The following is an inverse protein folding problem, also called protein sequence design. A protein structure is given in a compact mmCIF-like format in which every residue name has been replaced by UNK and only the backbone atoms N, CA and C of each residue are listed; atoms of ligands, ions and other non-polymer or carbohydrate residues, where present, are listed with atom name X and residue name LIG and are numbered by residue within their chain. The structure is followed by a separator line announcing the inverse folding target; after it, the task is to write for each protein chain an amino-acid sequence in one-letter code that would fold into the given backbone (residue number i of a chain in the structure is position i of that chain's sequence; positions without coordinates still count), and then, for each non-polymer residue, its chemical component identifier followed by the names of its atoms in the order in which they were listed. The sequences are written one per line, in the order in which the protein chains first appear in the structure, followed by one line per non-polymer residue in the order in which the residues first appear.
data_IF_347649005011
#
_entry.id   IF_347649005011
#
_cell.length_a   1.000
_cell.length_b   1.000
_cell.length_c   1.000
_cell.angle_alpha   90.00
_cell.angle_beta   90.00
_cell.angle_gamma   90.00
#
_symmetry.space_group_name_H-M   'P 1'
#
loop_
_entity.id
_entity.type
_entity.pdbx_description
1 polymer ?
#
# COMPACT_ATOMS: atom_id res chain seq x y z
N UNK A 1 16.34 -5.46 17.46
CA UNK A 1 15.48 -4.00 17.99
C UNK A 1 13.71 -4.35 18.16
N UNK A 2 13.71 -3.66 19.41
CA UNK A 2 12.37 -4.19 19.65
C UNK A 2 11.17 -3.30 19.76
N UNK A 3 10.48 -3.20 19.37
CA UNK A 3 9.04 -1.89 19.14
C UNK A 3 7.99 -2.29 20.19
N UNK A 4 7.86 -1.31 20.98
CA UNK A 4 6.67 -2.25 22.00
C UNK A 4 5.86 -0.45 22.18
N UNK A 5 4.72 -1.41 22.05
CA UNK A 5 3.18 0.07 22.39
C UNK A 5 2.13 -0.59 23.17
N UNK A 6 1.62 0.06 23.39
CA UNK A 6 -0.22 -0.56 23.89
C UNK A 6 -1.07 -0.24 23.20
N UNK A 7 -2.54 -0.91 22.54
CA UNK A 7 -3.45 -0.26 21.82
C UNK A 7 -4.44 -1.15 22.28
N UNK A 8 -5.81 -0.54 22.32
CA UNK A 8 -6.88 -1.71 22.76
C UNK A 8 -6.83 -2.39 23.64
N UNK A 9 -6.46 -2.05 24.62
CA UNK A 9 -5.93 -3.04 25.68
C UNK A 9 -4.93 -4.18 25.73
N UNK A 10 -4.21 -4.22 24.55
CA UNK A 10 -3.78 -5.54 24.34
C UNK A 10 -1.77 -4.79 24.75
N UNK A 11 -1.24 -5.54 25.29
CA UNK A 11 0.42 -4.93 25.06
C UNK A 11 1.06 -6.06 24.10
N UNK A 12 2.04 -4.98 22.87
CA UNK A 12 2.26 -5.61 22.15
C UNK A 12 3.59 -5.43 21.94
N UNK A 13 4.46 -6.65 21.54
CA UNK A 13 6.23 -6.31 21.48
C UNK A 13 6.49 -7.00 20.13
N UNK A 14 6.96 -6.33 19.47
CA UNK A 14 7.44 -6.64 18.20
C UNK A 14 8.93 -7.00 17.84
N UNK A 15 9.72 -7.79 17.63
CA UNK A 15 10.78 -7.51 17.15
C UNK A 15 11.01 -7.48 16.07
N UNK A 16 11.70 -6.82 15.45
CA UNK A 16 11.33 -6.25 14.35
C UNK A 16 12.40 -6.76 13.04
N UNK A 17 13.49 -7.54 13.76
CA UNK A 17 14.53 -8.84 12.57
C UNK A 17 13.93 -9.92 12.01
N UNK A 18 13.52 -10.41 13.29
CA UNK A 18 13.11 -11.93 13.40
C UNK A 18 11.02 -11.89 12.80
N UNK A 19 10.66 -10.62 13.43
CA UNK A 19 9.39 -10.65 12.96
C UNK A 19 7.99 -11.07 14.07
N UNK A 20 8.64 -11.66 15.01
CA UNK A 20 7.84 -12.20 16.22
C UNK A 20 6.97 -10.95 16.94
N UNK A 21 6.30 -11.45 16.89
CA UNK A 21 4.75 -10.77 17.68
C UNK A 21 4.45 -11.72 19.32
N UNK A 22 4.82 -10.47 19.99
CA UNK A 22 4.72 -10.82 21.19
C UNK A 22 3.55 -10.08 22.42
N UNK A 23 2.50 -11.03 23.19
CA UNK A 23 1.72 -10.22 24.10
C UNK A 23 1.44 -10.75 25.25
N UNK A 24 2.75 -9.93 26.00
CA UNK A 24 3.10 -10.13 27.25
C UNK A 24 1.51 -9.58 27.95
N UNK A 25 1.78 -9.79 29.57
CA UNK A 25 1.13 -8.89 30.33
C UNK A 25 1.86 -8.15 30.91
N UNK A 26 1.28 -7.19 31.45
CA UNK A 26 2.14 -5.93 32.15
C UNK A 26 3.65 -6.23 32.69
N UNK A 27 3.49 -7.13 33.52
CA UNK A 27 5.12 -7.29 33.83
C UNK A 27 5.98 -8.01 32.81
N UNK A 28 5.55 -8.67 32.07
CA UNK A 28 6.84 -8.97 31.30
C UNK A 28 6.84 -7.89 30.27
N UNK A 29 5.95 -7.30 29.80
CA UNK A 29 5.81 -5.89 28.86
C UNK A 29 7.25 -5.16 29.77
N UNK A 30 7.05 -5.02 30.79
CA UNK A 30 7.99 -3.92 31.40
C UNK A 30 9.24 -4.08 31.24
N UNK A 31 9.17 -5.64 32.19
CA UNK A 31 10.87 -6.53 31.85
C UNK A 31 11.44 -6.28 30.73
N UNK A 32 10.71 -6.67 29.59
CA UNK A 32 11.23 -6.63 28.19
C UNK A 32 11.67 -5.20 27.86
N UNK A 33 11.10 -4.36 28.02
CA UNK A 33 11.74 -2.96 28.03
C UNK A 33 12.61 -2.62 29.08
N UNK A 34 12.70 -3.28 30.06
CA UNK A 34 13.95 -2.72 30.72
C UNK A 34 15.33 -3.24 30.20
N UNK A 35 14.72 -4.67 29.74
CA UNK A 35 16.23 -5.37 29.41
C UNK A 35 17.02 -4.24 27.51
N UNK A 36 16.04 -4.00 26.95
CA UNK A 36 15.72 -3.15 25.91
C UNK A 36 16.38 -1.42 25.94
N UNK A 37 16.13 -1.50 27.17
CA UNK A 37 17.01 -0.10 27.73
C UNK A 37 18.49 -0.53 28.26
N UNK A 38 18.91 -1.44 28.49
CA UNK A 38 20.02 -2.07 28.98
C UNK A 38 20.40 -2.42 30.00
N UNK A 39 19.28 -2.83 30.79
CA UNK A 39 19.41 -3.03 32.26
C UNK A 39 19.99 -4.52 32.15
N UNK A 40 20.59 -4.98 33.13
CA UNK A 40 21.17 -6.46 33.85
C UNK A 40 19.39 -6.89 34.04
N UNK A 41 20.02 -8.73 34.03
CA UNK A 41 18.34 -9.31 34.25
C UNK A 41 18.21 -8.91 36.26
N UNK A 42 19.58 -8.70 36.68
CA UNK A 42 19.29 -8.86 38.27
C UNK A 42 18.47 -6.89 38.67
N UNK A 43 19.13 -6.29 37.72
CA UNK A 43 18.40 -4.84 37.87
C UNK A 43 16.93 -4.97 37.91
N UNK A 44 16.49 -5.69 36.52
CA UNK A 44 15.66 -5.18 36.30
C UNK A 44 14.57 -6.11 37.05
N UNK A 45 14.94 -7.42 37.48
CA UNK A 45 14.47 -8.43 38.06
C UNK A 45 13.87 -7.84 39.82
N UNK A 46 14.44 -6.87 40.25
CA UNK A 46 14.44 -6.25 41.27
C UNK A 46 13.56 -4.75 41.42
N UNK A 47 13.72 -4.37 39.77
CA UNK A 47 12.40 -3.32 39.59
C UNK A 47 11.73 -3.70 39.02
N UNK A 48 11.32 -4.60 38.95
CA UNK A 48 9.69 -5.95 38.54
C UNK A 48 9.45 -5.87 39.25
N UNK A 49 9.65 -6.49 40.69
CA UNK A 49 9.62 -7.13 41.99
C UNK A 49 9.20 -6.11 42.97
N UNK A 50 9.91 -4.90 42.69
CA UNK A 50 9.49 -3.66 43.49
C UNK A 50 8.12 -3.10 42.99
N UNK A 51 7.66 -2.90 41.59
CA UNK A 51 6.89 -2.23 40.85
C UNK A 51 5.49 -3.13 41.00
N UNK A 52 5.39 -4.70 40.96
CA UNK A 52 4.18 -5.17 40.97
C UNK A 52 4.16 -5.93 42.34
N UNK A 53 4.93 -5.94 43.21
CA UNK A 53 4.41 -6.68 44.65
C UNK A 53 3.15 -6.40 44.94
N UNK A 54 2.64 -5.68 44.74
CA UNK A 54 0.92 -5.02 45.57
C UNK A 54 0.36 -6.22 44.36
N UNK A 55 0.57 -6.63 43.22
CA UNK A 55 -0.24 -7.02 42.49
C UNK A 55 -0.63 -8.98 42.04
N UNK A 56 0.31 -8.80 43.50
CA UNK A 56 -0.05 -10.66 43.68
C UNK A 56 0.95 -11.49 42.73
N UNK A 57 2.60 -10.99 41.99
CA UNK A 57 3.36 -11.23 41.21
C UNK A 57 4.07 -11.53 42.64
N UNK A 58 4.59 -12.90 42.54
CA UNK A 58 5.59 -13.24 43.46
C UNK A 58 7.13 -13.42 42.70
N UNK A 59 8.27 -13.70 43.55
CA UNK A 59 9.16 -13.57 43.43
C UNK A 59 9.60 -14.57 42.10
N UNK A 60 8.95 -15.71 42.58
CA UNK A 60 9.17 -17.12 41.31
C UNK A 60 8.66 -16.25 40.12
N UNK A 61 7.26 -15.83 39.90
CA UNK A 61 6.93 -15.46 38.77
C UNK A 61 7.91 -14.07 37.75
N UNK A 62 8.09 -13.20 38.52
CA UNK A 62 9.40 -12.52 38.04
C UNK A 62 10.51 -13.34 37.62
N UNK A 63 11.35 -14.77 38.32
CA UNK A 63 12.26 -15.28 37.64
C UNK A 63 11.92 -15.64 36.79
N UNK A 64 10.49 -16.92 36.50
CA UNK A 64 10.07 -17.18 35.61
C UNK A 64 9.71 -16.44 34.35
N UNK A 65 9.27 -15.43 34.50
CA UNK A 65 9.21 -13.72 33.10
C UNK A 65 10.58 -13.96 32.61
N UNK A 66 11.93 -13.97 33.47
CA UNK A 66 13.32 -13.55 32.48
C UNK A 66 13.72 -15.02 32.23
N UNK A 67 13.54 -16.01 32.42
CA UNK A 67 13.75 -17.44 32.25
C UNK A 67 13.01 -17.59 30.55
N UNK A 68 11.88 -16.83 30.51
CA UNK A 68 11.17 -17.13 29.53
C UNK A 68 11.72 -16.10 28.42
N UNK A 69 12.08 -14.64 28.85
CA UNK A 69 12.53 -13.83 27.91
C UNK A 69 14.17 -14.53 27.14
N UNK A 70 14.71 -14.97 28.42
CA UNK A 70 16.16 -15.35 27.80
C UNK A 70 15.84 -16.25 26.72
N UNK A 71 15.02 -17.45 27.23
CA UNK A 71 14.51 -18.61 26.39
C UNK A 71 14.35 -18.10 24.33
N UNK A 72 13.07 -17.00 24.85
CA UNK A 72 12.79 -16.63 23.64
C UNK A 72 14.12 -15.63 22.80
N UNK A 73 14.94 -15.43 23.30
CA UNK A 73 16.10 -14.73 23.11
C UNK A 73 16.91 -15.76 22.19
N UNK A 74 17.35 -16.80 22.52
CA UNK A 74 17.98 -17.64 22.29
C UNK A 74 17.32 -18.48 21.62
N UNK A 75 16.41 -18.66 21.39
CA UNK A 75 15.15 -18.66 20.21
C UNK A 75 15.23 -18.03 18.62
N UNK A 76 16.17 -16.80 18.58
CA UNK A 76 16.12 -16.29 17.89
C UNK A 76 14.62 -15.28 17.69
N UNK A 77 13.81 -15.02 18.57
CA UNK A 77 12.17 -14.64 18.88
C UNK A 77 11.90 -12.98 19.64
N UNK A 78 13.52 -12.96 20.40
CA UNK A 78 13.96 -11.28 20.90
C UNK A 78 14.79 -10.97 20.75
N UNK A 79 14.92 -9.48 20.81
CA UNK A 79 16.04 -9.21 20.87
C UNK A 79 17.28 -9.71 19.48
N UNK A 80 16.67 -9.91 18.23
CA UNK A 80 17.47 -10.39 17.09
C UNK A 80 18.26 -9.25 16.62
N UNK A 81 19.56 -9.47 15.73
CA UNK A 81 20.00 -8.74 15.38
C UNK A 81 19.72 -8.36 13.83
N UNK A 82 19.99 -7.09 13.23
CA UNK A 82 19.61 -6.68 12.11
C UNK A 82 20.96 -7.35 10.70
N UNK A 83 20.38 -9.24 10.82
CA UNK A 83 21.88 -9.15 9.78
C UNK A 83 21.35 -9.17 8.32
N UNK A 84 20.96 -8.01 7.99
CA UNK A 84 20.09 -7.08 6.39
C UNK A 84 21.44 -5.85 6.43
N UNK A 85 21.63 -5.56 7.48
CA UNK A 85 22.17 -4.12 7.42
C UNK A 85 23.65 -4.23 6.97
N UNK A 86 24.33 -5.29 7.12
CA UNK A 86 25.83 -5.61 6.61
C UNK A 86 26.00 -6.54 5.53
N UNK A 87 24.63 -7.12 4.82
CA UNK A 87 24.90 -7.61 3.54
C UNK A 87 24.58 -6.32 2.76
N UNK A 88 25.62 -6.33 2.16
CA UNK A 88 25.68 -5.53 0.45
C UNK A 88 25.29 -6.29 -0.22
N UNK A 89 23.54 -6.18 -0.30
CA UNK A 89 23.22 -6.69 -1.42
C UNK A 89 23.41 -6.42 -2.97
N UNK A 90 24.42 -6.59 -3.28
CA UNK A 90 24.59 -6.43 -4.83
C UNK A 90 23.26 -6.50 -5.30
N UNK A 91 22.28 -5.25 -5.51
CA UNK A 91 21.23 -5.34 -6.36
C UNK A 91 21.90 -5.07 -7.39
N UNK A 92 22.95 -4.73 -7.90
CA UNK A 92 23.14 -4.73 -9.47
C UNK A 92 23.61 -6.41 -10.00
N UNK A 93 23.45 -7.03 -9.34
CA UNK A 93 23.66 -8.99 -9.43
C UNK A 93 22.24 -8.73 -10.07
N UNK A 94 21.22 -8.25 -9.47
CA UNK A 94 19.85 -8.71 -10.00
C UNK A 94 19.47 -8.44 -11.48
N UNK A 95 19.26 -9.16 -12.01
CA UNK A 95 18.58 -9.17 -13.29
C UNK A 95 17.10 -8.22 -13.18
N UNK A 96 17.28 -6.67 -13.90
CA UNK A 96 15.81 -6.76 -13.95
C UNK A 96 15.07 -6.61 -15.00
N UNK A 97 13.86 -7.83 -13.96
CA UNK A 97 12.72 -8.70 -14.71
C UNK A 97 11.57 -7.57 -14.32
N UNK A 98 11.06 -6.89 -15.31
CA UNK A 98 9.72 -6.23 -15.78
C UNK A 98 8.59 -7.55 -15.36
N UNK A 99 7.96 -7.11 -14.27
CA UNK A 99 6.52 -8.28 -13.99
C UNK A 99 5.67 -7.16 -13.91
N UNK A 100 5.52 -5.89 -13.74
CA UNK A 100 4.05 -5.22 -14.14
C UNK A 100 4.45 -3.78 -14.65
N UNK A 101 3.09 -3.43 -15.88
CA UNK A 101 2.96 -2.14 -16.36
C UNK A 101 2.07 -1.74 -16.26
N UNK A 102 2.21 -0.35 -15.54
CA UNK A 102 0.81 0.52 -15.99
C UNK A 102 0.84 1.58 -17.17
N UNK A 103 -0.23 0.58 -17.87
CA UNK A 103 -0.64 1.23 -19.27
C UNK A 103 -1.87 2.66 -18.92
N UNK A 104 -1.33 3.60 -18.87
CA UNK A 104 -1.60 5.00 -18.75
C UNK A 104 -2.42 5.13 -20.51
N UNK A 105 -3.39 4.12 -20.62
CA UNK A 105 -4.27 4.28 -22.11
C UNK A 105 -5.09 4.95 -22.12
N UNK A 106 -5.42 6.44 -21.35
CA UNK A 106 -6.56 7.82 -21.61
C UNK A 106 -5.47 8.81 -20.87
N UNK A 107 -4.50 9.81 -21.82
CA UNK A 107 -4.24 10.81 -21.35
C UNK A 107 -5.37 12.04 -21.15
N UNK A 108 -6.75 11.60 -20.57
CA UNK A 108 -7.27 12.20 -20.57
C UNK A 108 -8.52 12.01 -19.54
N UNK A 109 -9.56 12.50 -19.17
CA UNK A 109 -10.60 12.21 -18.13
C UNK A 109 -11.86 12.95 -17.98
N UNK A 110 -13.08 12.26 -17.69
CA UNK A 110 -14.35 12.80 -17.89
C UNK A 110 -14.52 13.40 -16.32
N UNK A 111 -13.26 13.31 -15.64
CA UNK A 111 -14.23 14.11 -14.24
C UNK A 111 -12.98 15.59 -14.14
N UNK A 112 -12.96 16.16 -13.00
CA UNK A 112 -12.04 17.24 -12.90
C UNK A 112 -11.48 17.44 -11.55
N UNK A 113 -11.21 16.08 -10.93
CA UNK A 113 -11.06 16.43 -9.59
C UNK A 113 -10.05 17.46 -9.09
N UNK A 114 -9.90 18.16 -8.23
CA UNK A 114 -9.36 18.84 -7.58
C UNK A 114 -7.60 18.44 -6.83
N UNK A 115 -7.87 17.28 -6.26
CA UNK A 115 -6.49 16.99 -5.63
C UNK A 115 -6.16 16.07 -7.01
N UNK A 116 -6.31 16.03 -7.97
CA UNK A 116 -6.26 14.87 -9.03
C UNK A 116 -3.95 14.99 -9.36
N UNK A 117 -3.63 14.13 -9.02
CA UNK A 117 -1.96 14.12 -9.33
C UNK A 117 -1.90 14.21 -10.88
N UNK A 118 -2.65 13.63 -11.61
CA UNK A 118 -2.50 13.62 -13.10
C UNK A 118 -2.85 14.75 -13.65
N UNK A 119 -2.87 16.03 -13.03
CA UNK A 119 -3.54 16.96 -14.12
C UNK A 119 -4.80 16.56 -14.81
N UNK A 120 -5.93 16.13 -14.14
CA UNK A 120 -6.84 15.41 -15.11
C UNK A 120 -7.03 14.31 -15.93
N UNK A 121 -5.51 13.61 -15.87
CA UNK A 121 -5.18 13.02 -16.56
C UNK A 121 -4.30 13.40 -17.95
N UNK A 122 -4.25 14.56 -17.68
CA UNK A 122 -2.84 14.84 -18.86
C UNK A 122 -1.84 14.30 -18.10
N UNK A 123 -1.49 14.32 -16.82
CA UNK A 123 -0.26 14.51 -16.38
C UNK A 123 1.25 15.48 -16.91
N UNK A 124 0.67 16.73 -16.47
CA UNK A 124 1.10 17.83 -16.94
C UNK A 124 1.79 18.09 -18.59
N UNK A 125 1.39 16.64 -19.42
CA UNK A 125 1.37 17.21 -21.18
C UNK A 125 0.08 17.17 -21.71
N UNK A 126 0.19 16.72 -22.98
CA UNK A 126 -0.88 17.02 -23.88
C UNK A 126 -1.92 15.42 -23.08
N UNK A 127 -3.28 15.74 -23.41
CA UNK A 127 -4.46 15.36 -23.95
C UNK A 127 -4.47 13.95 -25.29
N UNK A 128 -4.80 12.95 -25.04
CA UNK A 128 -4.43 11.52 -26.26
C UNK A 128 -4.97 10.43 -25.28
N UNK A 129 -4.98 9.54 -26.52
CA UNK A 129 -5.41 8.29 -26.46
C UNK A 129 -4.23 7.13 -27.08
N UNK A 130 -3.99 6.26 -25.76
CA UNK A 130 -3.51 5.32 -26.41
C UNK A 130 -3.73 4.43 -27.59
N UNK A 131 -2.92 4.23 -28.77
CA UNK A 131 -3.16 3.32 -29.83
C UNK A 131 -3.23 1.83 -29.17
N UNK A 132 -3.70 0.84 -30.25
CA UNK A 132 -3.78 -0.25 -30.16
C UNK A 132 -2.56 -0.41 -30.37
N UNK A 133 -1.72 -0.05 -31.85
CA UNK A 133 -0.36 -0.52 -32.09
C UNK A 133 0.55 -0.10 -30.46
N UNK A 134 0.57 1.29 -30.40
CA UNK A 134 1.32 1.19 -28.80
C UNK A 134 0.76 0.44 -27.76
N UNK A 135 0.03 -0.21 -27.48
CA UNK A 135 -0.67 -0.85 -26.27
C UNK A 135 -0.20 -1.86 -26.32
N UNK A 136 -0.27 -2.61 -27.52
CA UNK A 136 0.42 -3.96 -28.24
C UNK A 136 2.12 -4.00 -28.09
N UNK A 137 2.37 -3.20 -28.42
CA UNK A 137 4.12 -3.33 -28.78
C UNK A 137 4.19 -3.38 -26.86
N UNK A 138 3.63 -2.50 -25.92
CA UNK A 138 3.61 -2.55 -24.65
C UNK A 138 4.20 -4.00 -24.04
N UNK A 139 2.63 -4.52 -24.08
CA UNK A 139 2.47 -5.58 -23.94
C UNK A 139 4.02 -6.91 -24.81
N UNK A 140 3.96 -6.27 -25.28
CA UNK A 140 5.54 -7.55 -26.09
C UNK A 140 6.44 -6.96 -25.54
N UNK A 141 7.19 -6.02 -25.14
CA UNK A 141 8.12 -5.31 -24.36
C UNK A 141 7.91 -5.85 -22.98
N UNK A 142 6.53 -5.74 -22.15
CA UNK A 142 6.39 -6.75 -21.19
C UNK A 142 6.97 -8.48 -21.09
N UNK A 143 6.53 -8.93 -22.27
CA UNK A 143 7.10 -10.33 -22.30
C UNK A 143 8.52 -10.43 -22.42
N UNK A 144 9.19 -9.51 -23.47
CA UNK A 144 10.66 -9.33 -23.62
C UNK A 144 11.43 -9.15 -22.68
N UNK A 145 11.06 -8.19 -21.43
CA UNK A 145 11.31 -7.92 -20.66
C UNK A 145 11.51 -8.73 -19.11
N UNK A 146 10.61 -10.22 -19.26
CA UNK A 146 9.76 -10.85 -18.28
C UNK A 146 10.93 -11.84 -17.76
N UNK A 147 12.00 -11.83 -18.92
CA UNK A 147 12.59 -13.22 -18.08
C UNK A 147 11.54 -15.21 -18.02
N UNK A 148 12.00 -15.44 -17.29
CA UNK A 148 10.81 -17.04 -17.12
C UNK A 148 10.04 -16.21 -16.04
N UNK A 149 9.63 -14.83 -15.80
CA UNK A 149 8.53 -15.07 -15.08
C UNK A 149 7.17 -14.85 -15.76
N UNK A 150 5.92 -16.29 -15.14
CA UNK A 150 4.89 -16.51 -15.48
C UNK A 150 4.17 -15.64 -15.66
N UNK A 151 4.28 -15.07 -14.59
CA UNK A 151 2.80 -14.01 -13.97
C UNK A 151 3.26 -12.60 -14.19
N UNK A 152 2.60 -12.09 -15.07
CA UNK A 152 2.38 -10.90 -15.56
C UNK A 152 1.52 -10.14 -14.86
N UNK A 153 1.25 -8.58 -14.72
CA UNK A 153 0.33 -7.83 -14.64
C UNK A 153 0.65 -6.28 -14.70
N UNK A 154 -1.00 -6.30 -15.59
CA UNK A 154 -1.11 -5.17 -16.40
C UNK A 154 -2.51 -3.84 -15.60
N UNK A 155 -2.01 -3.01 -15.35
CA UNK A 155 -2.81 -1.93 -15.01
C UNK A 155 -3.32 -1.00 -16.06
N UNK A 156 -4.91 -1.00 -16.72
CA UNK A 156 -5.16 -0.38 -17.10
C UNK A 156 -5.44 1.34 -16.54
N UNK A 157 -5.44 2.28 -16.36
CA UNK A 157 -4.92 3.59 -15.81
C UNK A 157 -5.06 4.55 -16.95
N UNK A 158 -4.59 6.01 -16.06
CA UNK A 158 -4.99 7.13 -17.18
C UNK A 158 -5.14 8.13 -16.29
N UNK A 159 -6.24 8.69 -17.11
CA UNK A 159 -6.98 9.83 -16.20
C UNK A 159 -8.70 8.92 -16.50
N UNK A 160 -8.51 8.28 -17.26
CA UNK A 160 -10.16 7.42 -16.88
C UNK A 160 -9.50 6.24 -18.03
N UNK A 161 -9.32 5.08 -18.22
CA UNK A 161 -9.78 4.26 -18.89
C UNK A 161 -10.36 4.01 -19.60
N UNK A 162 -11.81 4.07 -18.87
CA UNK A 162 -13.24 4.16 -19.99
C UNK A 162 -13.03 4.55 -20.83
N UNK A 163 -12.42 5.81 -21.07
CA UNK A 163 -12.55 6.98 -22.16
C UNK A 163 -11.45 6.15 -23.66
N UNK A 164 -10.88 5.17 -23.31
CA UNK A 164 -10.18 4.24 -24.25
C UNK A 164 -10.97 2.53 -24.29
N UNK A 165 -12.08 2.45 -24.05
CA UNK A 165 -12.12 1.04 -23.49
C UNK A 165 -12.16 -0.22 -24.48
N UNK A 166 -12.08 0.32 -26.00
CA UNK A 166 -12.05 -0.54 -26.66
C UNK A 166 -10.60 -0.71 -27.13
N UNK A 167 -9.41 0.04 -26.88
CA UNK A 167 -8.25 -0.54 -26.94
C UNK A 167 -7.69 -1.28 -25.52
N UNK A 168 -8.68 -0.87 -24.91
CA UNK A 168 -8.32 -2.19 -23.86
C UNK A 168 -8.99 -3.24 -23.71
N UNK A 169 -9.95 -3.73 -24.32
CA UNK A 169 -10.58 -5.04 -25.11
C UNK A 169 -9.85 -5.79 -25.81
N UNK A 170 -9.04 -4.91 -27.08
CA UNK A 170 -7.99 -5.30 -27.86
C UNK A 170 -6.77 -5.68 -27.51
N UNK A 171 -6.58 -4.76 -26.36
CA UNK A 171 -4.99 -5.14 -25.23
C UNK A 171 -5.49 -6.88 -24.59
N UNK A 172 -6.12 -6.58 -24.24
CA UNK A 172 -6.62 -8.47 -23.66
C UNK A 172 -6.85 -9.18 -24.92
N UNK A 173 -7.61 -8.91 -26.01
CA UNK A 173 -7.57 -10.44 -26.59
C UNK A 173 -6.49 -10.51 -27.59
N UNK A 174 -5.51 -9.84 -27.20
CA UNK A 174 -4.15 -9.93 -27.90
C UNK A 174 -2.82 -10.42 -27.10
N UNK A 175 -3.59 -10.11 -25.62
CA UNK A 175 -2.16 -10.77 -24.24
C UNK A 175 -2.74 -12.21 -24.15
N UNK A 176 -4.06 -12.61 -24.52
CA UNK A 176 -4.77 -13.83 -24.38
C UNK A 176 -4.10 -14.74 -25.42
N UNK A 177 -4.22 -14.30 -27.14
CA UNK A 177 -3.69 -14.89 -27.90
C UNK A 177 -1.90 -15.58 -28.10
N UNK A 178 -1.09 -14.44 -27.25
CA UNK A 178 0.03 -14.92 -27.03
C UNK A 178 0.43 -15.79 -25.63
N UNK A 179 -0.36 -16.19 -25.27
CA UNK A 179 -0.13 -16.74 -23.45
C UNK A 179 0.80 -17.84 -23.74
N UNK A 180 -0.34 -18.74 -24.21
CA UNK A 180 0.19 -20.15 -24.38
C UNK A 180 1.77 -20.22 -25.12
N UNK A 181 1.91 -19.43 -26.37
CA UNK A 181 3.10 -19.73 -27.14
C UNK A 181 4.23 -19.17 -26.18
N UNK A 182 4.20 -17.54 -25.85
CA UNK A 182 5.09 -17.19 -24.81
C UNK A 182 4.85 -17.74 -23.49
N UNK A 183 4.37 -18.66 -23.14
CA UNK A 183 4.30 -19.48 -21.83
C UNK A 183 4.04 -18.02 -20.35
N UNK A 184 3.37 -17.12 -20.70
CA UNK A 184 3.05 -16.11 -20.05
C UNK A 184 1.40 -16.08 -19.46
N UNK A 185 1.48 -15.31 -18.10
CA UNK A 185 -0.45 -15.29 -17.82
C UNK A 185 0.05 -14.17 -17.50
N UNK A 186 -0.99 -13.32 -18.22
CA UNK A 186 -1.53 -11.96 -17.98
C UNK A 186 -2.71 -11.79 -16.56
N UNK A 187 -2.61 -10.91 -16.08
CA UNK A 187 -3.72 -10.29 -14.85
C UNK A 187 -3.77 -8.84 -14.66
N UNK A 188 -4.51 -8.60 -15.51
CA UNK A 188 -5.50 -7.46 -15.38
C UNK A 188 -6.10 -6.67 -14.36
N UNK A 189 -5.66 -5.44 -14.30
CA UNK A 189 -6.59 -4.80 -13.43
C UNK A 189 -7.04 -3.69 -13.98
N UNK A 190 -8.23 -3.12 -13.39
CA UNK A 190 -9.19 -1.91 -14.06
C UNK A 190 -9.16 -0.85 -12.78
N UNK A 191 -8.48 0.32 -12.87
CA UNK A 191 -9.00 1.32 -12.29
C UNK A 191 -9.14 2.49 -12.76
N UNK A 192 -10.82 2.60 -12.33
CA UNK A 192 -11.79 3.83 -12.82
C UNK A 192 -12.94 5.14 -12.11
N UNK A 193 -12.86 5.75 -12.37
CA UNK A 193 -13.94 6.74 -11.35
C UNK A 193 -15.64 6.36 -11.84
N UNK A 194 -15.40 5.59 -12.89
CA UNK A 194 -17.32 5.25 -12.25
C UNK A 194 -17.78 5.49 -13.44
N UNK A 195 -17.76 6.77 -13.70
CA UNK A 195 -18.23 7.21 -14.80
C UNK A 195 -19.32 7.25 -16.45
N UNK A 196 -17.97 5.97 -16.59
CA UNK A 196 -18.05 5.00 -17.84
C UNK A 196 -18.61 3.68 -18.21
N UNK A 197 -19.07 3.41 -16.80
CA UNK A 197 -19.27 1.66 -16.67
C UNK A 197 -21.10 1.80 -17.16
N UNK A 198 -20.63 0.42 -18.05
CA UNK A 198 -21.74 0.05 -18.94
C UNK A 198 -22.51 -1.36 -18.36
N UNK A 199 -23.44 -2.19 -18.67
CA UNK A 199 -22.87 -3.35 -18.55
C UNK A 199 -22.19 -3.99 -19.39
N UNK A 200 -21.90 -3.76 -20.82
CA UNK A 200 -20.68 -4.41 -21.65
C UNK A 200 -19.37 -4.14 -20.49
N UNK A 201 -19.06 -3.01 -20.24
CA UNK A 201 -17.86 -3.50 -19.61
C UNK A 201 -17.88 -3.58 -17.65
N UNK A 202 -19.24 -3.53 -17.15
CA UNK A 202 -19.61 -5.25 -16.23
C UNK A 202 -18.62 -6.39 -16.52
N UNK A 203 -19.69 -7.10 -17.56
CA UNK A 203 -19.16 -8.10 -18.42
C UNK A 203 -17.84 -8.60 -18.94
N UNK A 204 -17.33 -7.82 -19.66
CA UNK A 204 -15.90 -7.54 -19.36
C UNK A 204 -15.07 -7.94 -18.74
N UNK A 205 -14.96 -7.32 -17.94
CA UNK A 205 -14.01 -7.23 -16.64
C UNK A 205 -14.10 -7.81 -15.77
N UNK A 206 -15.63 -8.36 -15.59
CA UNK A 206 -16.02 -9.83 -14.72
C UNK A 206 -14.89 -11.00 -15.48
N UNK A 207 -14.97 -11.00 -16.76
CA UNK A 207 -14.71 -12.31 -17.47
C UNK A 207 -13.02 -11.97 -17.09
N UNK A 208 -11.96 -10.55 -17.84
CA UNK A 208 -11.03 -10.70 -18.27
C UNK A 208 -10.28 -9.78 -16.91
N UNK A 209 -10.81 -9.15 -16.07
CA UNK A 209 -10.09 -8.45 -14.89
C UNK A 209 -9.98 -9.46 -13.88
N UNK A 210 -9.13 -9.52 -13.15
CA UNK A 210 -8.29 -10.16 -12.06
C UNK A 210 -8.93 -9.06 -10.76
N UNK A 211 -9.01 -8.17 -10.97
CA UNK A 211 -9.01 -7.15 -9.98
C UNK A 211 -9.69 -5.48 -10.50
N UNK A 212 -10.85 -4.86 -9.69
CA UNK A 212 -10.98 -4.00 -10.35
C UNK A 212 -11.02 -2.56 -9.59
N UNK A 213 -10.76 -1.96 -9.46
CA UNK A 213 -10.86 -0.46 -8.25
C UNK A 213 -11.49 0.68 -8.68
N UNK A 214 -12.58 0.66 -7.95
CA UNK A 214 -13.37 1.40 -8.23
C UNK A 214 -13.34 2.76 -7.22
N UNK A 215 -13.37 4.05 -7.62
CA UNK A 215 -12.51 5.31 -7.10
C UNK A 215 -14.33 5.84 -6.26
N UNK A 216 -13.82 5.77 -5.72
CA UNK A 216 -15.20 6.42 -4.10
C UNK A 216 -14.54 7.12 -3.17
N UNK A 217 -14.95 8.56 -2.66
CA UNK A 217 -14.20 8.89 -1.46
C UNK A 217 -15.01 8.61 -0.13
N UNK A 218 -15.98 7.89 -0.50
CA UNK A 218 -17.33 7.74 0.95
C UNK A 218 -18.58 8.41 0.81
N UNK A 219 -18.54 8.94 1.46
CA UNK A 219 -20.39 9.84 1.87
C UNK A 219 -20.23 11.11 0.66
N UNK A 220 -21.31 11.28 0.15
CA UNK A 220 -21.71 12.33 -1.24
C UNK A 220 -20.81 13.54 -0.99
N UNK A 221 -21.06 13.96 0.26
CA UNK A 221 -20.47 15.17 0.32
C UNK A 221 -18.98 15.52 0.22
N UNK A 222 -18.59 14.47 0.87
CA UNK A 222 -16.83 14.29 0.65
C UNK A 222 -16.71 13.71 -0.85
N UNK A 223 -17.51 12.74 -0.83
CA UNK A 223 -17.04 12.54 -2.80
C UNK A 223 -17.48 14.11 -3.92
N UNK A 224 -18.20 13.99 -3.75
CA UNK A 224 -19.09 15.45 -4.64
C UNK A 224 -18.08 16.81 -4.47
N UNK A 225 -17.07 17.12 -3.36
CA UNK A 225 -16.72 17.85 -2.91
C UNK A 225 -15.60 18.06 -3.85
N UNK A 226 -15.08 16.69 -4.75
CA UNK A 226 -13.73 16.84 -4.91
C UNK A 226 -13.98 16.15 -6.73
N UNK A 227 -14.88 15.25 -6.25
CA UNK A 227 -14.97 14.34 -8.06
C UNK A 227 -16.41 14.76 -8.44
N UNK A 228 -16.19 15.75 -9.21
CA UNK A 228 -16.80 16.99 -9.95
C UNK A 228 -16.87 16.57 -11.13
N UNK A 229 -17.53 17.29 -12.46
CA UNK A 229 -17.43 16.91 -14.02
C UNK A 229 -16.85 17.83 -14.29
N UNK A 230 -16.98 18.43 -15.13
CA UNK A 230 -16.30 19.88 -16.09
C UNK A 230 -17.21 20.88 -15.91
N UNK A 231 -18.22 20.48 -15.15
CA UNK A 231 -19.64 21.49 -15.29
C UNK A 231 -19.98 21.60 -13.71
N UNK A 232 -18.77 21.27 -13.03
CA UNK A 232 -18.59 21.12 -11.10
C UNK A 232 -19.70 20.48 -10.36
N UNK A 233 -20.56 19.26 -11.56
CA UNK A 233 -21.41 18.53 -10.70
C UNK A 233 -20.90 16.87 -10.18
N UNK A 234 -21.52 16.66 -9.06
CA UNK A 234 -20.59 15.59 -8.31
C UNK A 234 -21.11 14.22 -9.01
N UNK A 235 -20.42 13.53 -8.58
CA UNK A 235 -20.46 12.07 -9.39
C UNK A 235 -21.17 10.64 -8.58
N UNK A 236 -21.42 11.29 -7.17
CA UNK A 236 -21.80 10.18 -6.44
C UNK A 236 -23.14 9.64 -6.93
N UNK A 237 -24.01 10.40 -7.30
CA UNK A 237 -25.54 9.69 -7.08
C UNK A 237 -25.39 9.04 -8.75
N UNK A 238 -24.29 9.25 -9.73
CA UNK A 238 -24.08 8.53 -10.84
C UNK A 238 -23.19 7.46 -10.78
N UNK A 239 -22.19 7.18 -9.86
CA UNK A 239 -21.52 6.16 -9.76
C UNK A 239 -21.97 4.68 -9.02
N UNK A 240 -22.45 5.60 -7.73
CA UNK A 240 -22.82 4.59 -6.67
C UNK A 240 -23.79 2.95 -6.88
N UNK A 241 -24.92 3.79 -7.79
CA UNK A 241 -25.84 2.71 -8.46
C UNK A 241 -25.25 1.49 -9.60
N UNK A 242 -23.87 1.88 -10.32
CA UNK A 242 -22.95 1.39 -11.15
C UNK A 242 -22.25 0.70 -10.42
N UNK A 243 -21.74 0.97 -8.82
CA UNK A 243 -20.62 0.46 -8.55
C UNK A 243 -21.56 -1.24 -7.92
N UNK A 244 -22.68 -0.49 -6.94
CA UNK A 244 -23.36 -1.74 -6.49
C UNK A 244 -23.36 -2.71 -7.71
N UNK A 245 -23.98 -2.23 -8.74
CA UNK A 245 -24.35 -3.05 -10.10
C UNK A 245 -23.01 -4.00 -10.40
N UNK A 246 -22.12 -3.78 -10.14
CA UNK A 246 -20.82 -4.14 -10.79
C UNK A 246 -20.04 -5.07 -9.89
N UNK A 247 -20.33 -4.62 -8.24
CA UNK A 247 -19.57 -5.56 -7.05
C UNK A 247 -20.32 -6.94 -7.08
N UNK A 248 -21.96 -6.56 -7.25
CA UNK A 248 -23.12 -7.35 -7.07
C UNK A 248 -22.60 -8.52 -8.27
N UNK A 249 -22.73 -7.72 -9.74
CA UNK A 249 -21.68 -8.87 -10.67
C UNK A 249 -20.55 -9.73 -10.64
N UNK A 250 -19.78 -9.53 -9.46
CA UNK A 250 -18.58 -10.43 -9.46
C UNK A 250 -18.79 -10.90 -7.95
N UNK A 251 -19.77 -11.46 -7.43
CA UNK A 251 -20.16 -12.03 -6.19
C UNK A 251 -19.15 -11.31 -5.09
N UNK A 252 -19.22 -10.09 -5.07
CA UNK A 252 -18.52 -9.49 -4.35
C UNK A 252 -16.52 -9.73 -3.98
N UNK A 253 -16.14 -10.34 -5.01
CA UNK A 253 -14.82 -10.82 -4.97
C UNK A 253 -13.76 -9.68 -6.26
N UNK A 254 -12.76 -9.60 -6.23
CA UNK A 254 -11.45 -9.21 -7.14
C UNK A 254 -11.75 -7.76 -7.23
N UNK A 255 -11.95 -6.71 -6.04
CA UNK A 255 -12.07 -5.58 -6.18
C UNK A 255 -11.77 -4.73 -5.11
N UNK A 256 -11.58 -3.60 -5.10
CA UNK A 256 -11.86 -2.54 -3.60
C UNK A 256 -12.24 -1.02 -4.24
N UNK A 257 -12.95 -0.38 -3.53
CA UNK A 257 -13.39 1.11 -3.56
C UNK A 257 -12.29 1.25 -3.38
N UNK A 258 -11.58 2.59 -3.59
CA UNK A 258 -10.31 3.38 -3.33
C UNK A 258 -10.86 4.82 -3.20
N UNK A 259 -10.79 5.30 -2.15
CA UNK A 259 -11.30 7.11 -1.76
C UNK A 259 -9.81 7.41 -1.44
N UNK A 260 -9.81 8.61 -1.25
CA UNK A 260 -8.77 9.41 -1.17
C UNK A 260 -9.23 10.53 0.48
N UNK A 261 -8.70 10.64 1.26
CA UNK A 261 -8.92 11.10 2.37
C UNK A 261 -8.14 13.21 2.61
N UNK A 262 -8.50 13.63 3.08
CA UNK A 262 -7.84 14.73 2.83
C UNK A 262 -8.32 16.11 4.62
N UNK A 263 -7.27 17.64 4.21
CA UNK A 263 -7.75 18.01 5.39
C UNK A 263 -9.22 18.40 5.53
N UNK A 264 -10.32 18.04 4.80
CA UNK A 264 -11.82 18.63 5.13
C UNK A 264 -12.67 16.98 5.02
N UNK A 265 -11.48 15.96 5.07
CA UNK A 265 -12.25 14.79 5.93
C UNK A 265 -11.29 13.79 6.87
N UNK A 266 -10.82 14.63 7.38
CA UNK A 266 -9.88 13.40 8.26
C UNK A 266 -10.73 12.38 9.16
N UNK A 267 -12.18 12.73 9.33
CA UNK A 267 -13.16 11.43 10.12
C UNK A 267 -13.20 10.48 9.12
N UNK A 268 -12.32 9.99 8.07
CA UNK A 268 -12.25 9.29 6.97
C UNK A 268 -12.98 7.95 7.42
N UNK A 269 -13.06 7.47 9.04
CA UNK A 269 -14.04 6.58 9.47
C UNK A 269 -14.99 6.44 9.15
N UNK A 270 -16.18 7.66 8.95
CA UNK A 270 -17.28 7.60 8.68
C UNK A 270 -17.49 7.40 7.05
N UNK A 271 -16.45 8.09 6.48
CA UNK A 271 -16.46 7.53 4.62
C UNK A 271 -16.53 6.04 4.51
N UNK A 272 -15.23 5.00 5.27
CA UNK A 272 -15.56 3.67 5.35
C UNK A 272 -16.52 3.15 5.92
N UNK A 273 -17.20 3.50 6.99
CA UNK A 273 -18.41 3.03 7.44
C UNK A 273 -19.81 3.38 6.29
N UNK A 274 -19.68 4.65 5.84
CA UNK A 274 -20.97 5.04 5.14
C UNK A 274 -20.79 3.70 3.81
N UNK A 275 -19.17 3.46 3.25
CA UNK A 275 -19.58 2.71 2.05
C UNK A 275 -19.20 1.05 2.92
N UNK A 276 -19.19 0.84 4.06
CA UNK A 276 -19.77 -0.90 4.31
C UNK A 276 -20.80 -0.81 4.84
N UNK A 277 -21.83 0.04 5.40
CA UNK A 277 -22.68 -0.36 5.77
C UNK A 277 -23.95 0.22 5.36
N UNK A 278 -23.84 1.61 5.08
CA UNK A 278 -24.99 2.13 3.59
C UNK A 278 -24.79 1.68 2.62
N UNK A 279 -23.70 0.93 1.74
CA UNK A 279 -23.51 0.86 0.58
C UNK A 279 -23.39 -0.52 0.26
N UNK A 280 -22.85 -1.39 1.62
CA UNK A 280 -22.75 -2.96 1.31
C UNK A 280 -21.02 -2.70 0.66
N UNK A 281 -20.27 -2.08 0.65
CA UNK A 281 -19.04 -2.81 0.43
C UNK A 281 -18.23 -3.33 0.82
N UNK A 282 -17.18 -4.20 0.93
CA UNK A 282 -16.44 -5.08 1.98
C UNK A 282 -15.18 -5.33 1.59
N UNK A 283 -14.62 -4.48 0.58
CA UNK A 283 -12.97 -4.49 0.16
C UNK A 283 -12.89 -2.63 -0.06
N UNK A 284 -12.34 -2.61 0.98
CA UNK A 284 -12.04 -0.97 1.17
C UNK A 284 -10.37 -0.65 0.98
N UNK A 285 -10.21 0.71 0.39
CA UNK A 285 -9.26 1.46 0.96
C UNK A 285 -9.21 3.25 0.54
N UNK A 286 -8.41 3.46 1.78
CA UNK A 286 -8.43 5.20 2.07
C UNK A 286 -7.29 5.93 1.37
N UNK A 287 -6.56 5.97 0.71
CA UNK A 287 -5.48 7.22 1.03
C UNK A 287 -5.26 8.30 1.02
N UNK A 288 -4.23 9.11 2.07
CA UNK A 288 -4.03 10.44 2.38
C UNK A 288 -3.87 10.76 1.13
N UNK A 289 -4.39 12.20 0.65
CA UNK A 289 -4.01 12.92 -0.08
C UNK A 289 -2.55 13.76 -0.27
N UNK A 290 -1.70 13.30 -1.46
CA UNK A 290 -0.58 13.83 -1.36
C UNK A 290 -0.52 14.92 -2.75
N UNK A 291 -0.71 15.80 -2.63
CA UNK A 291 -0.16 17.42 -2.96
C UNK A 291 0.46 18.13 -2.19
N UNK A 292 0.73 19.94 -2.88
CA UNK A 292 1.31 20.42 -2.18
C UNK A 292 1.03 21.47 -1.17
N UNK A 293 2.14 21.25 0.13
CA UNK A 293 1.42 22.04 0.99
C UNK A 293 0.47 22.93 1.11
N UNK A 294 0.93 23.91 0.00
CA UNK A 294 0.00 25.35 -0.09
C UNK A 294 -1.56 25.15 -0.46
N UNK A 295 -1.64 23.63 -1.02
CA UNK A 295 -3.14 23.12 -1.46
C UNK A 295 -4.27 23.13 0.16
N UNK A 296 -5.24 23.61 -0.61
CA UNK A 296 -6.40 23.73 0.87
C UNK A 296 -6.64 22.08 1.21
N UNK A 297 -6.51 21.31 0.46
CA UNK A 297 -6.66 19.79 0.34
C UNK A 297 -5.37 19.26 1.20
N UNK A 298 -4.46 19.45 1.13
CA UNK A 298 -3.22 19.12 2.22
C UNK A 298 -3.18 19.11 3.46
N UNK A 299 -3.21 17.57 3.88
CA UNK A 299 -2.84 17.56 5.16
C UNK A 299 -1.23 18.23 6.24
N UNK A 300 -1.69 18.92 7.11
CA UNK A 300 -1.12 19.11 8.19
C UNK A 300 -0.99 18.25 9.19
N UNK A 301 0.22 18.96 10.17
CA UNK A 301 0.83 18.32 11.35
C UNK A 301 -0.45 18.18 12.27
N UNK A 302 -1.24 19.27 12.34
CA UNK A 302 -2.46 19.35 13.18
C UNK A 302 -3.05 18.60 13.15
N UNK A 303 -4.10 17.63 11.89
CA UNK A 303 -4.47 16.81 11.46
C UNK A 303 -4.10 15.32 11.95
N UNK A 304 -2.74 15.10 12.41
CA UNK A 304 -1.84 13.73 12.77
C UNK A 304 -2.97 13.15 13.72
N UNK A 305 -3.13 13.78 15.15
CA UNK A 305 -3.82 13.50 16.46
C UNK A 305 -5.29 12.55 15.66
N UNK A 306 -5.90 13.03 14.78
CA UNK A 306 -7.73 12.66 14.99
C UNK A 306 -7.15 11.71 13.72
N UNK A 307 -6.15 11.64 12.77
CA UNK A 307 -6.09 10.58 11.90
C UNK A 307 -5.67 9.36 12.81
N UNK A 308 -4.67 9.48 13.59
CA UNK A 308 -3.86 8.73 14.75
C UNK A 308 -5.57 7.78 15.25
N UNK A 309 -6.12 8.32 15.94
CA UNK A 309 -7.39 7.99 16.29
C UNK A 309 -8.88 7.67 15.55
N UNK A 310 -8.67 7.96 14.20
CA UNK A 310 -9.52 7.38 13.17
C UNK A 310 -8.96 5.99 12.66
N UNK A 311 -7.52 6.03 12.53
CA UNK A 311 -6.82 4.16 12.47
C UNK A 311 -7.45 3.19 13.69
N UNK A 312 -7.46 4.06 14.95
CA UNK A 312 -7.44 3.09 16.24
C UNK A 312 -9.00 2.48 16.01
N UNK A 313 -10.14 3.63 15.51
CA UNK A 313 -11.42 3.51 15.59
C UNK A 313 -11.68 2.49 14.75
N UNK A 314 -11.02 2.41 13.47
CA UNK A 314 -11.57 1.78 12.40
C UNK A 314 -10.68 0.08 12.99
N UNK A 315 -9.49 0.19 13.42
CA UNK A 315 -9.03 -1.53 13.84
C UNK A 315 -9.69 -1.73 14.90
N UNK A 316 -10.41 -1.67 15.92
CA UNK A 316 -11.46 -1.60 16.64
C UNK A 316 -12.48 -1.94 16.61
N UNK A 317 -13.44 -1.08 15.23
CA UNK A 317 -14.76 -1.76 14.72
C UNK A 317 -14.15 -2.89 13.97
N UNK A 318 -13.18 -2.92 13.20
CA UNK A 318 -13.04 -4.40 12.03
C UNK A 318 -12.79 -5.48 13.28
N UNK A 319 -12.56 -5.33 14.49
CA UNK A 319 -12.33 -6.55 15.66
C UNK A 319 -13.55 -6.88 16.01
N UNK A 320 -14.76 -5.96 15.90
CA UNK A 320 -15.84 -6.08 16.30
C UNK A 320 -16.31 -6.50 15.40
N UNK A 321 -16.66 -5.89 14.04
CA UNK A 321 -17.49 -6.80 12.69
C UNK A 321 -16.57 -8.23 12.37
N UNK A 322 -15.25 -8.62 12.65
CA UNK A 322 -14.89 -10.14 12.61
C UNK A 322 -15.77 -11.25 13.66
N UNK A 323 -15.51 -10.43 14.74
CA UNK A 323 -16.58 -11.34 15.69
C UNK A 323 -17.97 -11.31 15.75
N UNK A 324 -18.55 -10.31 15.29
CA UNK A 324 -19.94 -10.33 14.71
C UNK A 324 -20.01 -11.34 13.30
N UNK A 325 -19.52 -11.68 12.68
CA UNK A 325 -19.88 -12.57 11.49
C UNK A 325 -19.86 -11.27 10.16
N UNK A 326 -19.26 -10.34 10.41
CA UNK A 326 -19.77 -9.41 9.28
C UNK A 326 -18.96 -8.46 8.66
N UNK A 327 -17.21 -9.09 8.64
CA UNK A 327 -15.47 -8.71 8.27
C UNK A 327 -15.77 -7.82 7.74
N UNK A 328 -15.04 -6.82 7.21
CA UNK A 328 -14.95 -5.90 6.23
C UNK A 328 -12.99 -5.81 6.05
N UNK A 329 -12.73 -5.98 4.88
CA UNK A 329 -11.15 -5.79 4.58
C UNK A 329 -10.83 -4.23 4.12
N UNK A 330 -9.68 -3.78 4.47
CA UNK A 330 -9.20 -2.60 4.95
C UNK A 330 -7.85 -2.98 4.05
N UNK A 331 -7.93 -2.55 3.32
CA UNK A 331 -6.33 -2.92 2.35
C UNK A 331 -4.94 -2.73 3.23
N UNK A 332 -5.13 -1.19 3.44
CA UNK A 332 -3.69 -0.62 4.59
C UNK A 332 -3.38 -1.48 5.38
N UNK A 333 -4.31 -2.56 6.19
CA UNK A 333 -4.27 -3.00 7.09
C UNK A 333 -4.22 -4.47 7.17
N UNK A 334 -4.17 -4.96 5.54
CA UNK A 334 -3.43 -6.49 4.82
C UNK A 334 -1.83 -6.52 5.32
N UNK A 335 -1.66 -7.03 6.61
CA UNK A 335 -0.34 -7.77 6.50
C UNK A 335 -0.49 -9.45 6.60
N UNK A 336 0.92 -10.03 5.87
CA UNK A 336 0.85 -11.03 6.58
C UNK A 336 2.18 -11.66 6.98
N UNK A 337 1.92 -12.51 7.97
CA UNK A 337 2.27 -12.26 9.53
C UNK A 337 3.17 -13.93 9.37
N UNK A 338 2.59 -14.82 8.50
CA UNK A 338 2.71 -16.17 8.24
C UNK A 338 3.95 -16.67 6.76
N UNK A 339 3.41 -15.70 5.85
CA UNK A 339 3.96 -15.82 4.67
C UNK A 339 4.26 -14.75 3.43
N UNK A 340 4.69 -13.64 4.36
CA UNK A 340 4.42 -12.23 3.95
C UNK A 340 5.74 -12.02 2.88
N UNK A 341 5.81 -10.93 2.30
CA UNK A 341 6.46 -11.01 0.90
C UNK A 341 8.03 -11.07 1.71
N UNK A 342 8.94 -11.87 0.66
CA UNK A 342 10.08 -12.33 1.09
C UNK A 342 10.98 -10.84 1.49
N UNK A 343 12.01 -11.50 2.11
CA UNK A 343 12.76 -9.85 2.93
C UNK A 343 13.55 -8.95 2.02
N UNK A 344 13.93 -9.29 0.73
CA UNK A 344 14.03 -8.82 -0.51
C UNK A 344 12.71 -7.70 -1.15
N UNK A 345 11.66 -8.26 -0.53
CA UNK A 345 10.50 -7.15 -1.34
C UNK A 345 10.23 -6.23 0.15
N UNK A 346 10.64 -6.65 1.16
CA UNK A 346 10.47 -5.89 2.02
C UNK A 346 11.58 -4.94 3.08
N UNK A 347 12.87 -4.74 1.53
CA UNK A 347 13.98 -4.15 1.78
C UNK A 347 13.82 -2.81 0.21
N UNK A 348 13.62 -3.46 -0.94
CA UNK A 348 13.20 -2.92 -1.72
C UNK A 348 12.02 -2.21 -2.45
N UNK A 349 10.89 -2.88 -1.53
CA UNK A 349 9.39 -2.41 -1.91
C UNK A 349 8.79 -2.27 -3.16
N UNK A 350 7.68 -1.83 -3.81
CA UNK A 350 7.48 -1.82 -4.69
C UNK A 350 7.68 -1.96 -6.10
N UNK A 351 9.41 -1.70 -6.49
CA UNK A 351 10.29 -2.12 -8.03
C UNK A 351 9.76 -1.24 -8.53
N UNK A 352 9.14 0.25 -8.17
CA UNK A 352 9.52 1.33 -9.78
C UNK A 352 10.51 1.50 -10.12
N UNK A 353 10.57 1.48 -11.28
CA UNK A 353 11.64 1.60 -12.27
C UNK A 353 12.21 0.44 -12.97
N UNK A 354 12.03 -0.31 -12.25
CA UNK A 354 12.80 -1.50 -12.45
C UNK A 354 11.66 -2.98 -12.73
N UNK A 355 11.26 -3.01 -12.13
CA UNK A 355 10.28 -4.43 -11.75
C UNK A 355 8.81 -3.70 -12.05
N UNK A 356 8.35 -2.42 -11.94
CA UNK A 356 7.20 -1.96 -12.78
C UNK A 356 7.51 -0.50 -13.03
N UNK A 357 6.82 -0.34 -14.23
CA UNK A 357 6.99 0.85 -15.04
C UNK A 357 5.56 1.33 -15.69
N UNK A 358 5.24 2.55 -15.92
CA UNK A 358 4.70 3.31 -16.27
C UNK A 358 4.62 3.46 -18.22
N UNK A 359 3.74 3.01 -18.79
CA UNK A 359 3.53 3.84 -20.04
C UNK A 359 2.95 4.68 -20.63
N UNK A 360 2.93 5.97 -21.30
CA UNK A 360 2.41 6.72 -21.37
C UNK A 360 1.73 6.30 -22.93
N UNK A 361 0.47 7.51 -23.13
CA UNK A 361 -0.31 6.89 -24.50
C UNK A 361 0.35 6.80 -25.52
N UNK A 362 1.70 7.60 -25.37
CA UNK A 362 2.75 7.33 -26.31
C UNK A 362 4.11 6.62 -26.36
N UNK A 363 4.44 5.62 -25.75
CA UNK A 363 4.89 4.59 -25.36
C UNK A 363 6.35 5.01 -24.34
N UNK A 364 6.34 6.27 -24.10
CA UNK A 364 7.06 6.80 -23.01
C UNK A 364 7.16 5.95 -21.68
N UNK A 365 8.72 4.98 -21.43
CA UNK A 365 8.33 4.46 -20.24
C UNK A 365 9.09 5.15 -18.70
N UNK A 366 8.30 5.18 -18.04
CA UNK A 366 8.81 6.01 -16.45
C UNK A 366 8.58 4.70 -15.05
N UNK A 367 9.53 5.64 -13.90
CA UNK A 367 9.59 4.41 -13.29
C UNK A 367 7.95 4.23 -12.56
N UNK A 368 7.07 4.91 -12.69
CA UNK A 368 5.26 4.82 -12.35
C UNK A 368 4.89 5.72 -12.35
N UNK A 369 3.59 5.81 -12.52
CA UNK A 369 2.51 7.14 -12.90
C UNK A 369 2.90 8.07 -12.48
N UNK A 370 3.26 8.62 -11.31
CA UNK A 370 3.52 9.63 -10.50
C UNK A 370 4.73 10.53 -10.96
N UNK A 371 5.52 10.06 -11.97
CA UNK A 371 6.84 10.67 -12.52
C UNK A 371 6.26 10.88 -13.80
N UNK A 372 5.23 10.22 -14.33
CA UNK A 372 4.64 10.58 -15.65
C UNK A 372 4.63 12.56 -16.20
N UNK A 373 5.51 12.81 -17.08
CA UNK A 373 5.88 14.23 -17.54
C UNK A 373 6.70 15.06 -16.70
N UNK A 374 7.27 14.11 -16.08
CA UNK A 374 8.88 14.96 -16.04
C UNK A 374 9.92 14.25 -16.88
N UNK A 375 10.45 15.00 -17.72
CA UNK A 375 11.58 15.02 -18.60
C UNK A 375 12.73 14.32 -18.06
N UNK A 376 13.11 14.43 -16.48
CA UNK A 376 14.45 14.02 -15.64
C UNK A 376 13.93 12.51 -15.48
N UNK A 377 12.56 12.11 -15.57
CA UNK A 377 12.33 11.12 -14.73
C UNK A 377 12.15 10.04 -16.06
N UNK A 378 12.55 10.31 -17.19
CA UNK A 378 12.02 9.26 -18.49
C UNK A 378 12.70 8.21 -18.93
N UNK A 379 12.53 6.78 -18.66
CA UNK A 379 13.61 6.35 -18.02
C UNK A 379 14.06 5.62 -20.59
N UNK A 380 13.37 5.61 -20.69
CA UNK A 380 13.03 5.31 -22.51
C UNK A 380 12.19 5.40 -23.44
N UNK A 381 11.63 4.09 -23.84
CA UNK A 381 10.59 4.45 -24.26
C UNK A 381 10.65 2.47 -24.66
N UNK A 382 8.99 2.39 -25.52
CA UNK A 382 8.53 0.58 -25.41
C UNK A 382 9.08 0.04 -26.87
N UNK A 383 9.63 1.12 -27.92
CA UNK A 383 10.63 0.42 -28.87
C UNK A 383 11.95 0.32 -28.55
N UNK A 384 12.34 1.23 -28.20
CA UNK A 384 14.47 1.17 -27.95
C UNK A 384 14.61 0.78 -26.17
N UNK A 385 13.45 0.22 -25.63
CA UNK A 385 13.70 0.33 -24.54
C UNK A 385 14.01 0.99 -22.80
N UNK A 386 14.73 0.43 -22.07
CA UNK A 386 15.43 1.68 -21.15
C UNK A 386 16.96 1.84 -21.69
N UNK A 387 16.52 3.22 -21.59
CA UNK A 387 18.20 3.86 -22.76
C UNK A 387 18.64 5.19 -21.67
N UNK A 388 17.67 5.42 -20.72
CA UNK A 388 18.58 6.22 -19.33
C UNK A 388 18.41 4.72 -18.32
N UNK A 389 19.89 4.02 -18.24
CA UNK A 389 20.21 3.44 -17.42
C UNK A 389 20.53 3.75 -16.34
N UNK A 390 20.84 5.77 -16.14
CA UNK A 390 21.65 5.69 -14.57
C UNK A 390 20.70 6.23 -13.98
N UNK A 391 19.04 6.43 -14.23
CA UNK A 391 17.80 6.92 -13.39
C UNK A 391 17.42 5.72 -13.35
N UNK A 392 17.40 4.51 -14.06
CA UNK A 392 16.85 3.24 -13.58
C UNK A 392 17.41 2.53 -12.24
N UNK A 393 19.28 3.22 -12.36
CA UNK A 393 19.65 2.51 -11.32
C UNK A 393 19.79 3.21 -10.45
N UNK A 394 19.38 4.40 -10.31
CA UNK A 394 19.08 5.37 -9.09
C UNK A 394 17.56 4.86 -8.06
N UNK A 395 16.51 4.38 -8.67
CA UNK A 395 15.50 3.02 -8.36
C UNK A 395 16.04 2.23 -7.78
N UNK A 396 16.82 1.44 -8.62
CA UNK A 396 17.57 0.13 -8.44
C UNK A 396 18.29 -0.21 -7.24
N UNK A 397 18.70 1.18 -6.81
CA UNK A 397 19.33 1.02 -5.71
C UNK A 397 18.81 2.20 -4.05
N UNK A 398 17.58 2.80 -4.48
CA UNK A 398 16.63 2.66 -3.70
C UNK A 398 16.13 1.70 -3.16
N UNK A 399 16.44 1.54 -1.54
CA UNK A 399 16.27 0.75 -0.53
C UNK A 399 15.75 1.17 1.02
N UNK A 400 15.00 0.45 1.95
CA UNK A 400 15.42 1.05 2.70
C UNK A 400 16.77 1.60 3.49
N UNK A 401 17.81 0.54 3.33
CA UNK A 401 19.17 0.94 3.99
C UNK A 401 19.89 1.66 3.24
N UNK A 402 19.33 2.47 1.94
CA UNK A 402 19.62 3.76 1.35
C UNK A 402 19.32 4.95 1.97
N UNK A 403 18.47 4.68 2.91
CA UNK A 403 17.60 6.20 3.48
C UNK A 403 17.92 6.32 5.13
N UNK A 404 19.13 6.69 5.27
CA UNK A 404 19.87 7.26 6.99
C UNK A 404 18.88 6.93 7.82
N UNK A 405 17.59 8.08 7.45
CA UNK A 405 16.82 7.66 8.93
C UNK A 405 16.22 6.55 8.84
N UNK A 406 16.06 5.71 7.64
CA UNK A 406 14.63 4.27 7.72
C UNK A 406 16.11 3.24 8.25
N UNK A 407 17.07 3.68 8.62
CA UNK A 407 18.26 2.01 8.86
C UNK A 407 18.02 1.91 10.51
N UNK A 408 17.50 2.87 11.28
CA UNK A 408 17.02 2.73 12.83
C UNK A 408 15.39 2.90 12.99
N UNK A 409 14.68 2.65 11.96
CA UNK A 409 13.06 2.64 12.09
C UNK A 409 12.47 1.40 12.56
N UNK A 410 12.03 0.87 13.17
CA UNK A 410 11.23 -0.45 13.72
C UNK A 410 10.32 -0.51 12.36
N UNK A 411 9.63 0.43 11.39
CA UNK A 411 8.32 0.15 10.67
C UNK A 411 9.62 -0.41 9.14
N UNK A 412 10.95 -0.16 9.47
CA UNK A 412 11.39 -0.23 8.17
C UNK A 412 11.32 -1.68 7.36
N UNK A 413 11.08 -2.73 7.53
CA UNK A 413 10.81 -3.97 6.87
C UNK A 413 9.47 -4.05 6.52
N UNK A 414 8.48 -3.27 7.15
CA UNK A 414 7.30 -3.45 6.54
C UNK A 414 6.75 -2.17 5.62
N UNK A 415 7.83 -0.86 5.84
CA UNK A 415 7.33 -0.09 5.16
C UNK A 415 8.12 0.24 4.02
N UNK A 416 9.31 -0.63 3.79
CA UNK A 416 10.39 -0.60 2.58
C UNK A 416 10.87 0.55 2.32
N UNK A 417 11.49 1.22 3.23
CA UNK A 417 11.56 2.92 2.74
C UNK A 417 10.54 3.82 2.22
N UNK A 418 9.79 3.46 2.20
CA UNK A 418 8.38 4.89 1.40
C UNK A 418 8.30 3.92 0.26
N UNK A 419 7.70 5.68 -0.53
CA UNK A 419 7.42 5.58 -1.67
C UNK A 419 8.50 7.12 -2.65
N UNK A 420 8.88 6.48 -3.36
CA UNK A 420 10.15 7.37 -4.12
C UNK A 420 9.42 8.46 -4.67
N UNK A 421 8.23 8.34 -5.12
CA UNK A 421 7.38 9.96 -5.78
C UNK A 421 7.27 10.62 -4.14
N UNK A 422 6.61 9.76 -3.39
CA UNK A 422 6.17 10.84 -2.25
C UNK A 422 7.60 11.69 -1.65
N UNK A 423 8.55 10.94 -1.77
CA UNK A 423 9.80 11.24 -1.30
C UNK A 423 10.28 12.37 -2.00
N UNK A 424 10.06 12.12 -3.59
CA UNK A 424 10.75 12.92 -4.41
C UNK A 424 9.91 14.63 -4.44
N UNK A 425 8.41 14.19 -4.37
CA UNK A 425 7.59 15.44 -4.75
C UNK A 425 7.58 16.33 -3.22
N UNK A 426 8.23 15.69 -2.17
CA UNK A 426 8.28 16.38 -0.90
C UNK A 426 9.91 17.07 -0.26
N UNK A 427 10.71 16.21 -1.01
CA UNK A 427 12.18 16.65 -1.03
C UNK A 427 12.80 17.15 -1.77
N UNK A 428 12.71 16.27 -3.02
CA UNK A 428 12.95 17.31 -4.21
C UNK A 428 14.12 16.02 -4.84
N UNK A 429 13.92 14.21 -3.70
CA UNK A 429 14.96 13.13 -3.96
C UNK A 429 14.55 12.23 -3.87
N UNK A 430 14.58 11.07 -4.80
CA UNK A 430 13.92 9.74 -4.37
C UNK A 430 14.25 8.99 -2.82
N UNK A 431 15.30 9.60 -2.36
CA UNK A 431 16.18 8.93 -1.54
C UNK A 431 15.51 9.64 0.04
N UNK A 432 14.60 10.87 -0.10
CA UNK A 432 14.56 11.77 0.82
C UNK A 432 13.44 11.11 1.33
N UNK A 433 12.87 11.33 2.45
CA UNK A 433 11.82 10.96 3.50
C UNK A 433 10.59 11.72 3.94
N UNK A 434 9.37 11.51 3.27
CA UNK A 434 8.56 11.82 3.75
C UNK A 434 7.76 11.52 5.18
N UNK A 435 8.36 12.97 6.14
CA UNK A 435 7.99 12.21 7.06
C UNK A 435 6.94 12.43 7.59
N UNK A 436 5.92 13.18 7.32
CA UNK A 436 4.24 12.75 7.44
C UNK A 436 3.80 11.24 6.99
N UNK A 437 4.38 10.90 6.10
CA UNK A 437 3.89 9.99 5.38
C UNK A 437 4.13 8.94 6.39
N UNK A 438 5.62 8.92 7.28
CA UNK A 438 6.02 8.29 8.06
C UNK A 438 4.94 7.55 9.37
N UNK A 439 4.79 8.33 9.79
CA UNK A 439 3.90 8.42 11.09
C UNK A 439 2.75 8.11 10.88
N UNK A 440 1.62 8.39 9.61
CA UNK A 440 1.05 7.58 9.24
C UNK A 440 0.82 6.17 9.20
N UNK A 441 2.22 5.93 8.94
CA UNK A 441 2.62 4.18 8.23
C UNK A 441 2.69 3.77 9.44
N UNK A 442 3.26 4.80 10.49
CA UNK A 442 3.47 3.48 11.41
C UNK A 442 2.25 3.56 12.26
N UNK A 443 1.50 4.01 12.36
CA UNK A 443 0.16 3.94 13.08
C UNK A 443 -0.81 2.72 12.58
N UNK A 444 -0.67 2.98 11.36
CA UNK A 444 -1.24 1.61 10.35
C UNK A 444 -0.97 0.26 10.96
N UNK A 445 0.26 0.79 10.26
CA UNK A 445 1.03 -0.98 11.26
C UNK A 445 0.79 -1.21 12.32
N UNK A 446 0.81 -0.58 13.38
CA UNK A 446 0.78 -0.85 14.94
C UNK A 446 -0.79 -0.98 14.78
N UNK A 447 -1.51 -0.25 14.26
CA UNK A 447 -3.24 -0.98 14.37
C UNK A 447 -2.98 -2.35 13.46
N UNK A 448 -2.76 -2.18 12.32
CA UNK A 448 -2.75 -4.02 11.61
C UNK A 448 -1.92 -4.79 12.83
N UNK A 449 -1.01 -5.07 12.90
CA UNK A 449 -0.42 -6.05 13.80
C UNK A 449 -1.60 -5.98 15.19
N UNK A 450 -1.99 -5.36 15.78
CA UNK A 450 -2.95 -4.94 16.89
C UNK A 450 -4.35 -5.97 16.34
N UNK A 451 -4.86 -5.28 15.21
CA UNK A 451 -6.00 -6.24 14.73
C UNK A 451 -5.83 -7.71 14.43
N UNK A 452 -4.56 -8.06 13.60
CA UNK A 452 -4.35 -9.42 13.43
C UNK A 452 -4.13 -10.03 14.80
N UNK A 453 -3.36 -9.61 15.94
CA UNK A 453 -2.95 -10.11 17.39
C UNK A 453 -4.31 -10.67 17.85
N UNK A 454 -5.69 -9.53 17.87
CA UNK A 454 -6.59 -9.90 18.92
C UNK A 454 -7.60 -10.55 17.68
N UNK A 455 -7.75 -11.12 16.43
CA UNK A 455 -8.21 -12.28 16.14
C UNK A 455 -7.29 -13.56 15.86
N UNK A 456 -6.26 -13.79 16.18
CA UNK A 456 -5.23 -14.68 16.32
C UNK A 456 -5.83 -15.35 17.76
N UNK A 457 -5.84 -14.65 18.80
CA UNK A 457 -6.29 -14.82 20.01
C UNK A 457 -7.74 -15.51 20.14
N UNK A 458 -8.84 -14.84 19.40
CA UNK A 458 -10.37 -15.30 19.53
C UNK A 458 -9.81 -17.09 18.66
N UNK A 459 -9.11 -17.15 18.05
CA UNK A 459 -9.22 -18.96 17.30
C UNK A 459 -8.55 -19.66 18.31
N UNK A 460 -7.82 -19.09 19.51
CA UNK A 460 -7.04 -20.15 20.47
C UNK A 460 -8.11 -20.50 21.77
N UNK A 461 -8.77 -19.45 21.65
CA UNK A 461 -10.31 -19.74 22.72
C UNK A 461 -11.53 -20.49 22.22
#
# INVERSE_FOLDING_TARGET
MIHQYKLNGYNIVLDVYSGSIHIPDDAAYDAIGLIDEGKTREEAEKLIGAKYRDSGITPEDVKDIFDDIEELTREGKLFTEDVYRDQKYDMKQRNTVVKALCLLVAHTCNLNCEYCFASQGKFQGSAGLMSFETGKRALDFLVENSGFRRNLEVDFFGGEPLMNFEVCKQLVAYARSIEKEKNKNFRFTLTTNGVGITDEVIEWANRECHNVVLSLDGRKEVNDRFRVDARGNGSYDRIVPLFKKFVKARDSKGYYMRGTYTHFNTDFTKDIFHMADDLGFTELSMEPVVTSPDSPSALTQQDLPVLFEQYEILAKDMIRRAREGRPITFYHYMIDLEHGPCIYKRISGCGSGTEYMAVTAWGDLYPCHQFVGDPDYRLGDIWTGVTNCEKQDEFKYCNVYSHPECADCWAKLYCSGGCAANAYHTTGEIRGVYKYGCELFKKRIECALMLKTALALDHND
#
